data_IF_447130840930
#
_entry.id   IF_447130840930
#
_cell.length_a   1.000
_cell.length_b   1.000
_cell.length_c   1.000
_cell.angle_alpha   90.00
_cell.angle_beta   90.00
_cell.angle_gamma   90.00
#
_symmetry.space_group_name_H-M   'P 1'
#
loop_
_entity.id
_entity.type
_entity.pdbx_description
1 polymer ?
#
# COMPACT_ATOMS: atom_id res chain seq x y z
N UNK A 1 -4.39 58.63 -48.41
CA UNK A 1 -2.99 57.71 -48.60
C UNK A 1 -2.83 57.41 -47.10
N UNK A 2 -2.71 56.15 -46.71
CA UNK A 2 -2.34 55.88 -45.73
C UNK A 2 -1.48 54.14 -45.80
N UNK A 3 -0.41 54.48 -45.48
CA UNK A 3 0.82 53.76 -46.20
C UNK A 3 0.93 52.60 -44.32
N UNK A 4 0.40 51.12 -45.78
CA UNK A 4 0.79 49.93 -44.66
C UNK A 4 2.07 50.06 -43.94
N UNK A 5 2.04 49.55 -42.55
CA UNK A 5 3.51 49.00 -42.48
C UNK A 5 3.42 47.51 -41.93
N UNK A 6 3.89 46.51 -43.10
CA UNK A 6 4.35 45.16 -42.80
C UNK A 6 4.91 45.07 -42.03
N UNK A 7 4.19 43.80 -41.43
CA UNK A 7 5.37 42.58 -40.67
C UNK A 7 6.58 42.92 -40.23
N UNK A 8 6.69 42.99 -38.93
CA UNK A 8 7.79 42.63 -37.81
C UNK A 8 7.32 41.27 -37.17
N UNK A 9 7.77 40.09 -38.01
CA UNK A 9 8.13 38.90 -37.43
C UNK A 9 8.36 38.53 -36.05
N UNK A 10 7.61 38.37 -34.96
CA UNK A 10 7.91 37.75 -34.04
C UNK A 10 7.36 36.40 -33.47
N UNK A 11 7.48 35.35 -34.41
CA UNK A 11 6.36 34.18 -34.50
C UNK A 11 7.35 33.06 -34.12
N UNK A 12 8.74 33.40 -33.36
CA UNK A 12 9.76 32.28 -33.28
C UNK A 12 10.52 32.34 -31.94
N UNK A 13 9.55 32.92 -30.64
CA UNK A 13 10.08 32.80 -29.04
C UNK A 13 9.27 31.49 -28.91
N UNK A 14 7.90 32.26 -28.99
CA UNK A 14 7.10 31.44 -27.98
C UNK A 14 6.33 29.86 -28.37
N UNK A 15 7.02 29.16 -29.49
CA UNK A 15 7.08 28.02 -30.05
C UNK A 15 7.97 26.73 -29.15
N UNK A 16 9.48 28.09 -29.02
CA UNK A 16 10.20 26.52 -28.15
C UNK A 16 10.20 26.96 -26.85
N UNK A 17 10.07 28.10 -26.61
CA UNK A 17 9.49 27.90 -24.83
C UNK A 17 8.37 27.68 -24.17
N UNK A 18 7.52 27.34 -24.95
CA UNK A 18 5.85 26.59 -24.48
C UNK A 18 6.49 24.79 -24.52
N UNK A 19 6.96 24.69 -25.55
CA UNK A 19 7.66 23.18 -25.66
C UNK A 19 8.19 22.67 -24.98
N UNK A 20 9.36 23.30 -24.30
CA UNK A 20 10.35 23.14 -22.89
C UNK A 20 9.30 23.18 -22.15
N UNK A 21 8.47 24.05 -21.42
CA UNK A 21 7.65 23.51 -20.33
C UNK A 21 6.78 23.01 -20.49
N UNK A 22 6.21 22.51 -21.37
CA UNK A 22 5.30 21.14 -21.87
C UNK A 22 5.99 20.03 -21.19
N UNK A 23 7.69 19.90 -22.14
CA UNK A 23 8.38 18.71 -21.70
C UNK A 23 8.31 18.45 -19.92
N UNK A 24 9.20 19.94 -19.65
CA UNK A 24 9.33 19.63 -17.90
C UNK A 24 7.76 19.71 -17.11
N UNK A 25 7.18 19.80 -17.69
CA UNK A 25 5.69 19.77 -17.18
C UNK A 25 5.20 18.30 -16.97
N UNK A 26 5.46 17.60 -18.52
CA UNK A 26 5.45 15.77 -18.55
C UNK A 26 6.04 15.03 -17.85
N UNK A 27 7.41 15.69 -17.47
CA UNK A 27 8.43 14.63 -16.97
C UNK A 27 8.03 15.32 -15.45
N UNK A 28 7.79 16.09 -14.86
CA UNK A 28 7.55 16.55 -13.61
C UNK A 28 6.13 15.11 -13.15
N UNK A 29 4.87 15.85 -13.95
CA UNK A 29 3.95 14.37 -13.88
C UNK A 29 4.00 13.35 -13.82
N UNK A 30 4.95 12.85 -15.02
CA UNK A 30 5.54 11.23 -14.73
C UNK A 30 5.97 11.06 -13.41
N UNK A 31 7.18 11.71 -12.80
CA UNK A 31 7.75 11.90 -11.47
C UNK A 31 6.94 11.26 -10.48
N UNK A 32 6.21 12.71 -10.23
CA UNK A 32 4.85 12.90 -9.01
C UNK A 32 4.07 11.70 -9.44
N UNK A 33 3.52 10.79 -10.48
CA UNK A 33 2.43 10.41 -10.04
C UNK A 33 3.33 8.97 -10.03
N UNK A 34 4.75 8.10 -10.43
CA UNK A 34 5.29 7.34 -10.54
C UNK A 34 5.63 7.20 -9.04
N UNK A 35 6.10 8.57 -7.98
CA UNK A 35 6.55 8.31 -6.85
C UNK A 35 5.40 8.10 -5.93
N UNK A 36 4.10 8.49 -6.27
CA UNK A 36 2.71 8.69 -5.53
C UNK A 36 2.07 7.17 -5.54
N UNK A 37 2.59 6.75 -6.70
CA UNK A 37 1.96 5.50 -6.96
C UNK A 37 2.85 4.42 -5.93
N UNK A 38 3.95 4.57 -6.00
CA UNK A 38 5.18 3.97 -5.13
C UNK A 38 4.60 3.65 -3.56
N UNK A 39 4.16 5.43 -2.99
CA UNK A 39 3.84 5.19 -1.99
C UNK A 39 2.63 4.90 -1.29
N UNK A 40 1.72 4.71 -2.40
CA UNK A 40 0.96 3.94 -2.38
C UNK A 40 0.67 2.79 -1.68
N UNK A 41 1.31 2.14 -2.98
CA UNK A 41 1.89 0.72 -2.95
C UNK A 41 2.53 0.17 -1.33
N UNK A 42 3.52 0.89 -1.25
CA UNK A 42 4.06 0.54 0.27
C UNK A 42 3.12 0.50 1.14
N UNK A 43 2.59 2.19 1.33
CA UNK A 43 1.32 2.30 2.42
C UNK A 43 0.28 1.11 2.53
N UNK A 44 -0.05 0.67 1.61
CA UNK A 44 -1.10 -0.57 1.51
C UNK A 44 -0.94 -1.80 1.84
N UNK A 45 1.06 -2.23 1.59
CA UNK A 45 1.43 -3.21 2.04
C UNK A 45 1.75 -3.21 3.60
N UNK A 46 2.56 -2.32 4.08
CA UNK A 46 2.66 -1.89 5.21
C UNK A 46 1.17 -2.02 6.43
N UNK A 47 0.08 -1.45 5.68
CA UNK A 47 -1.00 -1.43 6.27
C UNK A 47 -1.76 -2.73 6.49
N UNK A 48 -1.27 -3.73 5.08
CA UNK A 48 -2.01 -5.16 5.72
C UNK A 48 -1.10 -6.06 6.42
N UNK A 49 0.18 -5.56 6.28
CA UNK A 49 0.97 -6.38 7.32
C UNK A 49 0.59 -6.33 8.76
N UNK A 50 0.45 -4.81 8.87
CA UNK A 50 -0.13 -5.03 10.26
C UNK A 50 -1.10 -5.08 10.57
N UNK A 51 -2.66 -5.38 9.57
CA UNK A 51 -3.39 -6.01 9.82
C UNK A 51 -3.33 -7.45 10.50
N UNK A 52 -2.47 -7.98 9.12
CA UNK A 52 -2.15 -9.60 9.86
C UNK A 52 -1.43 -9.87 10.97
N UNK A 53 -0.77 -8.82 11.16
CA UNK A 53 0.11 -8.90 12.53
C UNK A 53 -1.07 -8.92 13.64
N UNK A 54 -1.74 -7.75 13.86
CA UNK A 54 -3.20 -7.90 15.11
C UNK A 54 -3.70 -8.99 14.84
N UNK A 55 -4.09 -9.51 13.84
CA UNK A 55 -4.81 -10.64 13.75
C UNK A 55 -4.37 -12.02 13.82
N UNK A 56 -2.93 -11.79 13.87
CA UNK A 56 -2.21 -13.25 14.29
C UNK A 56 -2.26 -13.15 16.12
N UNK A 57 -1.87 -12.44 16.70
CA UNK A 57 -1.52 -11.32 17.94
C UNK A 57 -3.33 -11.83 19.04
N UNK A 58 -4.85 -11.33 17.94
CA UNK A 58 -5.33 -11.56 18.67
C UNK A 58 -5.78 -13.26 18.22
N UNK A 59 -5.56 -13.84 17.30
CA UNK A 59 -6.08 -15.02 17.13
C UNK A 59 -5.07 -15.82 18.05
N UNK A 60 -4.19 -15.66 18.51
CA UNK A 60 -2.83 -16.58 19.42
C UNK A 60 -3.35 -16.20 20.83
N UNK A 61 -4.16 -14.81 21.37
CA UNK A 61 -4.67 -14.69 22.65
C UNK A 61 -5.92 -15.47 22.92
N UNK A 62 -6.91 -15.88 22.01
CA UNK A 62 -7.81 -16.49 21.64
C UNK A 62 -7.06 -17.93 21.95
N UNK A 63 -6.44 -18.48 21.21
CA UNK A 63 -5.69 -19.66 21.68
C UNK A 63 -5.18 -19.99 22.71
N UNK A 64 -4.55 -19.47 22.90
CA UNK A 64 -3.74 -19.52 24.48
C UNK A 64 -4.54 -19.68 25.73
N UNK A 65 -5.75 -18.68 25.81
CA UNK A 65 -7.22 -19.04 26.45
C UNK A 65 -8.09 -20.29 26.57
N UNK A 66 -8.29 -20.40 25.17
CA UNK A 66 -8.78 -22.03 24.69
C UNK A 66 -7.83 -23.43 25.25
N UNK A 67 -6.99 -23.31 24.45
CA UNK A 67 -5.57 -24.29 24.61
C UNK A 67 -5.37 -24.46 26.19
N UNK A 68 -5.03 -23.00 26.64
CA UNK A 68 -4.03 -23.10 27.75
C UNK A 68 -4.68 -24.08 28.76
N UNK A 69 -5.76 -23.77 29.25
CA UNK A 69 -7.07 -24.34 30.71
C UNK A 69 -7.26 -26.03 30.39
N UNK A 70 -7.45 -25.68 29.24
CA UNK A 70 -7.96 -27.63 28.73
C UNK A 70 -6.75 -28.18 28.66
N UNK A 71 -5.30 -27.99 28.83
CA UNK A 71 -3.94 -28.88 29.38
C UNK A 71 -4.18 -29.02 30.68
N UNK A 72 -4.50 -27.84 31.56
CA UNK A 72 -4.34 -27.89 32.88
C UNK A 72 -5.92 -28.59 33.46
N UNK A 73 -6.66 -29.46 32.63
CA UNK A 73 -7.81 -30.16 32.76
C UNK A 73 -9.26 -29.21 33.34
N UNK A 74 -8.99 -27.97 32.86
CA UNK A 74 -10.29 -27.37 33.72
C UNK A 74 -11.27 -26.61 32.37
N UNK A 75 -11.31 -26.61 31.56
CA UNK A 75 -12.13 -26.64 30.31
C UNK A 75 -12.75 -27.48 29.37
N UNK A 76 -13.98 -27.13 28.31
CA UNK A 76 -14.51 -27.62 27.36
C UNK A 76 -14.29 -28.77 26.46
N UNK A 77 -14.04 -29.26 25.92
CA UNK A 77 -14.63 -29.79 24.51
C UNK A 77 -14.28 -28.43 23.64
N UNK A 78 -15.65 -27.98 23.37
CA UNK A 78 -15.88 -26.42 22.93
C UNK A 78 -14.59 -25.53 22.60
N UNK A 79 -14.20 -25.17 24.45
CA UNK A 79 -12.76 -24.34 24.26
C UNK A 79 -11.75 -24.78 23.43
N UNK A 80 -11.29 -25.71 23.41
CA UNK A 80 -10.37 -26.77 22.52
C UNK A 80 -10.71 -26.12 21.62
N UNK A 81 -11.63 -26.82 20.75
CA UNK A 81 -12.29 -26.60 19.26
C UNK A 81 -11.60 -24.81 18.49
N UNK A 82 -12.62 -23.45 19.18
CA UNK A 82 -12.13 -22.58 19.13
C UNK A 82 -10.56 -22.33 18.85
N UNK A 83 -9.59 -22.87 20.25
CA UNK A 83 -8.25 -22.21 20.48
C UNK A 83 -7.88 -22.96 19.19
N UNK A 84 -8.12 -24.21 18.76
CA UNK A 84 -7.49 -24.85 17.90
C UNK A 84 -7.70 -24.18 16.15
N UNK A 85 -9.16 -23.29 16.22
CA UNK A 85 -8.87 -22.29 15.14
C UNK A 85 -8.36 -21.32 15.30
N UNK A 86 -8.56 -20.57 16.04
CA UNK A 86 -7.96 -19.48 16.33
C UNK A 86 -6.46 -19.70 16.03
N UNK A 87 -5.88 -20.50 16.56
CA UNK A 87 -4.74 -20.69 15.99
C UNK A 87 -4.08 -20.98 14.34
N UNK A 88 -4.99 -21.80 13.56
CA UNK A 88 -5.18 -21.95 12.50
C UNK A 88 -5.16 -20.39 11.35
N UNK A 89 -5.84 -20.21 12.41
CA UNK A 89 -5.87 -18.29 11.54
C UNK A 89 -4.65 -17.66 11.56
N UNK A 90 -4.08 -17.53 13.15
CA UNK A 90 -2.84 -17.10 13.45
C UNK A 90 -1.80 -17.04 12.71
N UNK A 91 -1.78 -18.58 12.55
CA UNK A 91 -0.54 -19.32 11.67
C UNK A 91 -0.89 -18.84 9.75
N UNK A 92 -2.01 -19.20 9.31
CA UNK A 92 -2.48 -18.62 8.39
C UNK A 92 -2.15 -16.99 8.13
N UNK A 93 -2.13 -16.07 9.13
CA UNK A 93 -1.80 -14.55 9.06
C UNK A 93 -0.27 -14.56 9.09
N UNK A 94 0.07 -15.34 9.89
CA UNK A 94 1.77 -15.56 9.98
C UNK A 94 2.26 -15.62 8.09
N UNK A 95 1.66 -16.71 7.78
CA UNK A 95 2.25 -17.07 6.47
C UNK A 95 2.21 -15.97 5.34
N UNK A 96 0.75 -14.82 5.52
CA UNK A 96 0.97 -14.10 4.81
C UNK A 96 1.44 -12.76 4.94
N UNK A 97 1.78 -12.28 6.17
CA UNK A 97 3.07 -11.43 6.55
C UNK A 97 3.97 -11.92 5.97
N UNK A 98 4.57 -13.39 6.11
CA UNK A 98 6.13 -13.73 5.36
C UNK A 98 5.60 -13.46 4.31
N UNK A 99 5.27 -13.78 3.29
CA UNK A 99 5.23 -13.90 1.75
C UNK A 99 4.58 -12.66 0.94
N UNK A 100 4.28 -11.40 1.86
CA UNK A 100 4.38 -10.02 1.57
C UNK A 100 5.78 -9.37 2.04
N UNK A 101 6.23 -10.03 2.83
CA UNK A 101 7.65 -9.72 3.02
C UNK A 101 8.73 -10.51 2.51
N UNK A 102 8.51 -11.66 1.69
CA UNK A 102 9.49 -11.76 0.42
C UNK A 102 9.40 -11.95 -0.63
N UNK A 103 8.47 -11.53 -1.17
CA UNK A 103 7.95 -11.38 -2.39
C UNK A 103 8.34 -9.82 -2.91
#
# INVERSE_FOLDING_TARGET
>A
MVPDRSAGSSGHAETDETSAEDVDAAAYDLIYRATRDAIWDVLGTATLILFHLVLAAISLSIAVGGIGPFLRGSASYAALGVGVVALAVGVFAAVRVYRLVTE
#
